data_IF_902592953895
#
_entry.id   IF_902592953895
#
_cell.length_a   1.000
_cell.length_b   1.000
_cell.length_c   1.000
_cell.angle_alpha   90.00
_cell.angle_beta   90.00
_cell.angle_gamma   90.00
#
_symmetry.space_group_name_H-M   'P 1'
#
loop_
_entity.id
_entity.type
_entity.pdbx_description
1 polymer ?
#
# COMPACT_ATOMS: atom_id res chain seq x y z
N UNK A 1 40.39 -11.09 46.81
CA UNK A 1 39.63 -10.47 45.52
C UNK A 1 38.83 -11.24 45.02
N UNK A 2 37.97 -10.52 44.67
CA UNK A 2 36.61 -10.87 43.91
C UNK A 2 36.89 -10.46 42.77
N UNK A 3 36.43 -11.30 41.59
CA UNK A 3 36.74 -11.26 40.62
C UNK A 3 35.37 -10.71 39.94
N UNK A 4 35.46 -9.30 39.16
CA UNK A 4 34.52 -8.85 38.58
C UNK A 4 34.01 -9.57 37.35
N UNK A 5 32.95 -9.49 37.34
CA UNK A 5 32.45 -10.47 36.14
C UNK A 5 31.59 -9.46 35.22
N UNK A 6 32.01 -8.38 35.04
CA UNK A 6 31.89 -8.04 33.58
C UNK A 6 32.16 -7.70 32.13
N UNK A 7 31.29 -7.53 31.31
CA UNK A 7 31.48 -7.45 30.38
C UNK A 7 31.98 -5.92 29.67
N UNK A 8 33.29 -6.16 28.84
CA UNK A 8 33.52 -4.53 28.74
C UNK A 8 33.15 -4.47 26.74
N UNK A 9 32.44 -3.62 26.71
CA UNK A 9 31.78 -2.85 25.64
C UNK A 9 32.00 -1.45 25.47
N UNK A 10 32.50 -1.32 24.24
CA UNK A 10 32.49 0.51 23.49
C UNK A 10 31.10 1.13 22.81
N UNK A 11 30.67 1.64 24.00
CA UNK A 11 29.55 2.84 22.67
C UNK A 11 29.97 3.98 22.30
N UNK A 12 29.43 4.06 21.44
CA UNK A 12 29.69 5.55 20.50
C UNK A 12 28.55 6.77 20.95
N UNK A 13 29.64 8.02 21.61
CA UNK A 13 29.07 8.68 21.51
C UNK A 13 27.93 9.69 20.86
N UNK A 14 28.32 9.72 19.80
CA UNK A 14 27.52 10.01 19.12
C UNK A 14 26.42 9.84 17.82
N UNK A 15 26.64 8.14 17.78
CA UNK A 15 25.43 7.95 17.39
C UNK A 15 24.77 6.28 18.32
N UNK A 16 25.38 6.31 19.12
CA UNK A 16 24.86 5.11 20.27
C UNK A 16 25.19 3.56 20.11
N UNK A 17 26.22 3.17 18.69
CA UNK A 17 26.42 2.13 18.09
C UNK A 17 27.28 1.71 19.54
N UNK A 18 27.14 0.34 19.20
CA UNK A 18 27.74 -1.00 20.71
C UNK A 18 28.69 -1.78 20.34
N UNK A 19 29.40 -2.33 20.86
CA UNK A 19 30.79 -3.57 20.18
C UNK A 19 31.68 -3.93 20.98
N UNK A 20 32.03 -5.01 21.26
CA UNK A 20 32.78 -5.56 22.06
C UNK A 20 34.01 -5.25 21.67
N UNK A 21 34.51 -4.32 21.00
CA UNK A 21 36.41 -4.56 20.78
C UNK A 21 36.39 -2.88 20.45
N UNK A 22 37.57 -1.70 21.00
CA UNK A 22 37.63 -0.59 20.67
C UNK A 22 38.77 -0.75 19.32
N UNK A 23 37.71 0.70 18.53
CA UNK A 23 38.00 0.96 16.95
C UNK A 23 38.06 2.82 17.21
N UNK A 24 39.23 2.92 16.79
CA UNK A 24 39.73 4.33 16.46
C UNK A 24 38.60 5.21 15.64
N UNK A 25 37.39 4.84 15.02
CA UNK A 25 36.61 5.15 13.68
C UNK A 25 35.29 4.15 14.28
N UNK A 26 34.05 4.93 14.73
CA UNK A 26 32.78 4.29 14.71
C UNK A 26 31.98 3.26 13.02
N UNK A 27 32.12 2.36 13.13
CA UNK A 27 31.51 2.08 11.78
C UNK A 27 30.41 1.85 11.52
N UNK A 28 29.49 2.69 12.11
CA UNK A 28 28.43 3.29 12.11
C UNK A 28 28.14 4.42 11.56
N UNK A 29 28.38 5.61 11.95
CA UNK A 29 28.48 6.73 12.06
C UNK A 29 30.14 7.16 11.07
N UNK A 30 30.76 6.67 11.39
CA UNK A 30 31.89 6.77 10.65
C UNK A 30 33.23 8.14 11.73
N UNK A 31 32.80 8.29 13.04
CA UNK A 31 32.96 9.36 13.94
C UNK A 31 34.49 8.84 14.36
N UNK A 32 35.50 9.39 14.55
CA UNK A 32 36.60 9.19 15.19
C UNK A 32 37.02 9.79 16.79
N UNK A 33 37.17 8.31 17.41
CA UNK A 33 37.37 8.51 18.29
C UNK A 33 36.38 8.56 19.54
N UNK A 34 34.98 8.53 18.66
CA UNK A 34 33.89 8.26 19.52
C UNK A 34 32.95 6.96 20.24
N UNK A 35 34.27 6.09 20.46
CA UNK A 35 33.63 4.33 21.37
C UNK A 35 34.07 5.09 22.92
N UNK A 36 33.56 5.02 23.74
CA UNK A 36 34.04 5.18 25.22
C UNK A 36 33.56 3.70 25.79
N UNK A 37 34.75 3.51 26.36
CA UNK A 37 34.32 2.09 27.83
C UNK A 37 33.12 2.23 28.82
N UNK A 38 32.18 1.02 28.13
CA UNK A 38 31.22 0.73 29.18
C UNK A 38 31.68 -0.75 29.94
N UNK A 39 31.05 -1.03 31.06
CA UNK A 39 31.14 -2.07 31.75
C UNK A 39 29.57 -2.43 31.77
N UNK A 40 29.09 -3.42 31.19
CA UNK A 40 27.78 -4.36 31.51
C UNK A 40 28.21 -5.09 32.75
N UNK A 41 27.38 -4.63 33.49
CA UNK A 41 27.09 -6.02 34.85
C UNK A 41 26.25 -6.81 34.19
N UNK A 42 26.59 -8.35 33.69
CA UNK A 42 25.88 -9.31 33.59
C UNK A 42 24.33 -9.83 34.25
N UNK A 43 24.77 -8.93 35.57
CA UNK A 43 23.64 -8.63 36.96
C UNK A 43 22.44 -7.77 37.08
N UNK A 44 22.73 -6.82 35.72
CA UNK A 44 22.23 -5.60 35.68
C UNK A 44 21.61 -5.41 34.48
N UNK A 45 21.74 -6.35 33.19
CA UNK A 45 20.20 -6.38 32.36
C UNK A 45 19.07 -6.85 32.69
N UNK A 46 18.85 -6.30 33.76
CA UNK A 46 17.16 -6.64 34.36
C UNK A 46 16.30 -5.08 33.41
N UNK A 47 16.03 -5.43 32.33
CA UNK A 47 14.85 -4.04 31.48
C UNK A 47 14.75 -2.97 32.83
N UNK A 48 15.39 -1.92 32.25
CA UNK A 48 14.94 -0.39 32.76
C UNK A 48 13.40 -0.42 31.69
N UNK A 49 12.23 -0.33 32.69
CA UNK A 49 10.84 -0.10 32.16
C UNK A 49 10.11 -0.63 33.09
N UNK A 50 8.87 -0.47 33.86
CA UNK A 50 8.02 -0.85 34.36
C UNK A 50 8.11 -1.73 35.78
N UNK A 51 8.23 -1.47 36.78
CA UNK A 51 7.47 -2.31 37.94
C UNK A 51 8.27 -3.83 38.23
N UNK A 52 8.81 -3.86 39.74
CA UNK A 52 8.97 -5.08 40.42
C UNK A 52 7.81 -6.17 39.78
N UNK A 53 7.64 -6.88 39.00
CA UNK A 53 6.42 -8.40 38.78
C UNK A 53 8.36 -9.23 38.49
N UNK A 54 8.34 -9.74 39.08
CA UNK A 54 9.03 -11.45 38.68
C UNK A 54 8.57 -11.91 37.12
N UNK A 55 9.50 -11.20 36.18
CA UNK A 55 9.25 -12.09 34.53
C UNK A 55 8.69 -13.37 35.41
N UNK A 56 7.66 -14.41 35.04
CA UNK A 56 7.23 -15.24 35.20
C UNK A 56 8.03 -16.01 33.85
N UNK A 57 8.64 -17.26 34.03
CA UNK A 57 9.58 -17.35 32.75
C UNK A 57 7.97 -18.59 32.34
N UNK A 58 7.88 -18.20 30.69
CA UNK A 58 7.11 -18.55 29.83
C UNK A 58 7.34 -19.97 29.70
N UNK A 59 6.38 -20.89 29.79
CA UNK A 59 6.39 -22.10 29.85
C UNK A 59 6.32 -22.36 28.31
N UNK A 60 7.03 -23.28 27.71
CA UNK A 60 6.68 -24.00 25.90
C UNK A 60 5.00 -24.07 25.97
N UNK A 61 4.43 -24.26 25.26
CA UNK A 61 2.87 -24.55 25.29
C UNK A 61 2.92 -25.85 24.09
N UNK A 62 1.66 -26.95 24.11
CA UNK A 62 1.91 -27.87 22.81
C UNK A 62 0.74 -26.93 21.88
N UNK A 63 1.07 -27.03 20.68
CA UNK A 63 0.31 -26.18 19.49
C UNK A 63 -1.41 -26.62 20.04
N UNK A 64 -1.61 -27.77 19.77
CA UNK A 64 -2.98 -28.59 19.93
C UNK A 64 -3.62 -28.04 21.08
N UNK A 65 -3.28 -28.07 22.26
CA UNK A 65 -3.70 -27.41 23.35
C UNK A 65 -4.18 -25.60 23.45
N UNK A 66 -3.13 -25.16 22.61
CA UNK A 66 -4.21 -23.48 22.18
C UNK A 66 -5.30 -23.62 21.37
N UNK A 67 -6.06 -23.01 21.44
CA UNK A 67 -7.47 -22.41 21.48
C UNK A 67 -7.11 -21.03 20.40
N UNK A 68 -7.67 -21.33 19.52
CA UNK A 68 -7.89 -19.99 17.97
C UNK A 68 -8.56 -19.23 18.74
N UNK A 69 -8.45 -18.06 19.17
CA UNK A 69 -9.11 -16.89 19.78
C UNK A 69 -9.77 -16.68 18.39
N UNK A 70 -11.58 -16.91 18.41
CA UNK A 70 -12.41 -16.59 17.49
C UNK A 70 -12.22 -14.86 17.49
N UNK A 71 -12.19 -13.90 16.70
CA UNK A 71 -12.75 -12.51 16.75
C UNK A 71 -11.59 -11.57 17.56
N UNK A 72 -10.60 -11.63 16.93
CA UNK A 72 -9.41 -10.63 17.21
C UNK A 72 -9.21 -9.41 16.34
N UNK A 73 -10.74 -9.42 15.23
CA UNK A 73 -10.72 -8.19 14.33
C UNK A 73 -11.25 -6.79 14.73
N UNK A 74 -10.57 -5.74 14.65
CA UNK A 74 -11.13 -4.59 15.30
C UNK A 74 -12.16 -4.04 13.97
N UNK A 75 -13.37 -3.61 13.32
CA UNK A 75 -14.04 -3.05 12.20
C UNK A 75 -13.14 -1.59 12.49
N UNK A 76 -12.68 -0.91 11.23
CA UNK A 76 -12.10 0.63 11.21
C UNK A 76 -13.49 1.38 10.74
N UNK A 77 -14.59 0.37 9.77
CA UNK A 77 -16.03 0.99 9.88
C UNK A 77 -15.88 1.90 8.68
N UNK A 78 -14.56 1.89 7.49
CA UNK A 78 -14.53 2.56 6.19
C UNK A 78 -14.29 0.81 5.55
N UNK A 79 -15.21 0.62 4.72
CA UNK A 79 -15.29 -0.77 4.08
C UNK A 79 -13.64 -0.94 2.96
N UNK A 80 -13.35 0.09 2.46
CA UNK A 80 -12.16 0.20 1.57
C UNK A 80 -10.94 -0.87 2.34
N UNK A 81 -10.78 0.28 3.84
CA UNK A 81 -9.66 -0.01 4.77
C UNK A 81 -10.12 -1.32 5.84
N UNK A 82 -11.02 -1.72 5.76
CA UNK A 82 -11.03 -3.33 6.25
C UNK A 82 -11.06 -3.99 5.45
N UNK A 83 -10.73 -3.88 4.24
CA UNK A 83 -10.90 -4.75 2.76
C UNK A 83 -9.59 -5.01 2.72
N UNK A 84 -8.49 -3.87 2.82
CA UNK A 84 -6.93 -4.11 3.07
C UNK A 84 -6.65 -4.93 3.98
N UNK A 85 -7.31 -4.65 5.38
CA UNK A 85 -6.75 -5.39 6.41
C UNK A 85 -7.41 -6.88 6.46
N UNK A 86 -7.78 -7.21 5.45
CA UNK A 86 -8.42 -8.25 5.22
C UNK A 86 -9.56 -8.75 6.15
N UNK A 87 -10.50 -8.20 6.23
CA UNK A 87 -11.37 -7.78 7.24
C UNK A 87 -11.55 -7.22 8.75
N UNK A 88 -10.55 -5.85 8.31
CA UNK A 88 -10.67 -4.87 10.05
C UNK A 88 -9.13 -5.36 10.16
N UNK A 89 -8.79 -4.61 11.47
CA UNK A 89 -7.82 -4.69 11.98
C UNK A 89 -7.78 -5.77 13.11
N UNK A 90 -6.40 -6.68 12.60
CA UNK A 90 -6.05 -7.49 14.11
C UNK A 90 -5.71 -6.70 15.37
N UNK A 91 -6.67 -7.24 16.21
CA UNK A 91 -5.80 -6.96 17.94
C UNK A 91 -4.78 -7.51 17.93
N UNK A 92 -4.13 -6.97 18.99
CA UNK A 92 -2.71 -6.95 19.55
C UNK A 92 -2.14 -6.88 18.41
N UNK A 93 -1.97 -6.21 17.41
CA UNK A 93 -1.50 -5.56 16.23
C UNK A 93 -0.65 -4.20 16.20
N UNK A 94 0.55 -4.31 15.28
CA UNK A 94 1.21 -3.17 14.88
C UNK A 94 1.01 -2.62 13.33
N UNK A 95 -0.05 -1.91 12.91
CA UNK A 95 -0.21 -1.15 11.33
C UNK A 95 0.53 -0.13 11.60
N UNK A 96 1.67 0.30 10.16
CA UNK A 96 2.26 0.91 9.83
C UNK A 96 1.64 1.83 8.52
N UNK A 97 1.62 2.89 8.27
CA UNK A 97 0.86 3.62 7.50
C UNK A 97 1.86 4.50 6.53
N UNK A 98 2.05 4.30 6.00
CA UNK A 98 3.13 4.93 4.74
C UNK A 98 2.83 6.22 3.68
N UNK A 99 2.60 7.32 3.71
CA UNK A 99 2.53 7.98 1.92
C UNK A 99 3.22 9.04 1.84
N UNK A 100 3.07 9.94 1.01
CA UNK A 100 3.55 11.12 1.14
C UNK A 100 2.77 12.24 1.86
N UNK A 101 3.39 13.52 2.55
CA UNK A 101 2.96 14.30 2.85
C UNK A 101 1.44 14.92 2.26
N UNK A 102 0.46 15.06 3.03
CA UNK A 102 -0.87 15.98 1.84
C UNK A 102 -1.63 14.95 1.80
N UNK A 103 -1.33 13.51 1.40
CA UNK A 103 -1.99 12.58 1.13
C UNK A 103 -3.25 12.13 1.80
N UNK A 104 -3.62 12.35 2.86
CA UNK A 104 -4.83 12.04 3.61
C UNK A 104 -4.72 10.94 4.76
N UNK A 105 -3.50 10.70 5.21
CA UNK A 105 -3.01 9.76 6.24
C UNK A 105 -4.09 9.96 8.05
N UNK A 106 -3.39 11.36 7.83
CA UNK A 106 -4.94 11.96 9.39
C UNK A 106 -5.99 11.96 8.68
N UNK A 107 -6.13 12.24 7.55
CA UNK A 107 -7.72 12.03 7.40
C UNK A 107 -8.93 10.84 7.70
N UNK A 108 -7.87 9.94 6.63
CA UNK A 108 -8.22 8.30 7.38
C UNK A 108 -8.57 8.29 8.22
N UNK A 109 -7.35 8.61 9.34
CA UNK A 109 -6.92 8.08 10.83
C UNK A 109 -8.11 8.95 11.55
N UNK A 110 -8.36 9.47 11.18
CA UNK A 110 -9.40 10.54 12.10
C UNK A 110 -11.08 9.95 11.81
N UNK A 111 -11.02 9.61 10.14
CA UNK A 111 -12.39 9.21 9.94
C UNK A 111 -12.78 7.69 10.63
N UNK A 112 -11.33 7.23 10.55
CA UNK A 112 -11.33 6.04 11.27
C UNK A 112 -11.81 5.58 12.75
N UNK A 113 -10.58 6.64 13.56
CA UNK A 113 -11.51 6.84 14.96
C UNK A 113 -12.33 7.29 15.38
N UNK A 114 -13.25 8.21 14.64
CA UNK A 114 -14.48 8.48 14.99
C UNK A 114 -15.61 7.52 14.48
N UNK A 115 -15.45 6.40 13.41
CA UNK A 115 -16.03 5.23 13.10
C UNK A 115 -16.04 4.16 14.54
N UNK A 116 -14.71 4.15 14.89
CA UNK A 116 -14.63 3.09 15.78
C UNK A 116 -15.19 3.85 17.24
N UNK A 117 -15.18 4.96 17.67
CA UNK A 117 -15.44 5.78 18.45
C UNK A 117 -17.04 5.01 18.89
N UNK A 118 -18.14 5.84 17.58
CA UNK A 118 -19.15 6.11 17.74
C UNK A 118 -19.65 4.53 17.74
N UNK A 119 -19.25 3.38 17.27
CA UNK A 119 -18.96 2.47 17.64
C UNK A 119 -19.17 1.60 18.93
N UNK A 120 -18.53 1.74 19.63
CA UNK A 120 -17.91 1.71 21.29
C UNK A 120 -18.96 2.49 22.19
N UNK A 121 -19.28 3.56 21.80
CA UNK A 121 -19.93 4.63 22.88
C UNK A 121 -21.65 4.35 22.70
N UNK A 122 -21.66 3.73 21.63
CA UNK A 122 -23.04 3.39 21.66
C UNK A 122 -23.41 2.19 22.62
N UNK A 123 -22.34 1.12 23.16
CA UNK A 123 -22.37 -0.26 23.46
C UNK A 123 -22.09 0.44 25.27
N UNK A 124 -21.23 1.52 25.21
CA UNK A 124 -20.73 1.87 26.50
C UNK A 124 -20.43 3.26 26.49
N UNK A 125 -21.33 4.51 26.87
CA UNK A 125 -21.11 5.78 26.88
C UNK A 125 -19.51 6.45 27.91
N UNK A 126 -19.30 5.61 29.05
CA UNK A 126 -18.01 6.32 29.76
C UNK A 126 -17.02 5.53 29.35
N UNK A 127 -16.97 4.72 28.07
CA UNK A 127 -15.72 4.64 27.39
C UNK A 127 -15.08 5.74 26.43
N UNK A 128 -13.78 6.01 26.38
CA UNK A 128 -13.31 6.52 25.67
C UNK A 128 -12.11 5.62 24.99
N UNK A 129 -12.70 5.12 23.61
CA UNK A 129 -12.07 3.87 23.13
C UNK A 129 -10.78 4.24 22.22
N UNK A 130 -10.57 5.65 21.73
CA UNK A 130 -9.76 5.49 20.85
C UNK A 130 -8.34 6.76 21.48
N UNK A 131 -7.20 6.71 21.47
CA UNK A 131 -6.16 7.67 21.61
C UNK A 131 -5.66 8.40 20.69
N UNK A 132 -5.65 9.43 20.34
CA UNK A 132 -4.81 9.76 18.96
C UNK A 132 -3.48 10.52 19.60
N UNK A 133 -2.66 10.31 18.95
CA UNK A 133 -1.73 10.71 19.68
C UNK A 133 -0.76 11.80 18.12
N UNK A 134 -0.59 12.89 18.86
CA UNK A 134 0.01 13.84 17.77
C UNK A 134 1.34 14.62 17.95
N UNK A 135 2.62 14.61 17.44
CA UNK A 135 3.42 14.48 17.27
C UNK A 135 3.79 16.03 16.64
N UNK A 136 2.92 16.29 15.40
CA UNK A 136 3.17 17.22 14.03
C UNK A 136 1.91 18.42 14.24
N UNK A 137 0.92 18.32 14.61
CA UNK A 137 -0.36 18.80 14.73
C UNK A 137 -0.89 19.06 16.90
N UNK A 138 -1.57 20.56 16.75
CA UNK A 138 -2.22 20.56 17.70
C UNK A 138 -3.33 20.75 17.91
N UNK A 139 -3.79 19.79 18.79
CA UNK A 139 -5.27 19.81 19.48
C UNK A 139 -6.64 20.69 18.54
N UNK A 140 -5.81 21.60 18.33
CA UNK A 140 -7.12 22.53 17.72
C UNK A 140 -7.06 22.50 16.45
N UNK A 141 -6.01 21.82 15.90
CA UNK A 141 -5.97 21.93 14.41
C UNK A 141 -6.74 20.64 13.81
N UNK A 142 -6.09 19.59 14.68
CA UNK A 142 -7.04 18.23 15.16
C UNK A 142 -8.53 18.27 14.68
N UNK A 143 -9.10 19.37 16.07
CA UNK A 143 -10.42 19.83 16.20
C UNK A 143 -10.93 20.58 15.02
N UNK A 144 -10.32 21.32 14.12
CA UNK A 144 -10.77 22.34 13.27
C UNK A 144 -10.82 21.28 12.20
N UNK A 145 -10.49 20.42 11.76
CA UNK A 145 -10.18 19.42 10.36
C UNK A 145 -11.25 18.20 11.01
N UNK A 146 -11.43 17.87 12.19
CA UNK A 146 -12.55 16.91 12.91
C UNK A 146 -13.79 18.13 12.20
N UNK A 147 -14.48 19.22 12.71
CA UNK A 147 -15.40 19.65 12.41
C UNK A 147 -15.54 20.06 11.01
N UNK A 148 -14.34 20.34 10.48
CA UNK A 148 -14.51 20.61 8.44
C UNK A 148 -15.38 19.55 8.23
N UNK A 149 -14.62 17.94 8.38
CA UNK A 149 -15.15 17.11 8.38
C UNK A 149 -16.68 16.44 8.48
N UNK A 150 -17.24 16.83 9.71
CA UNK A 150 -18.43 16.79 10.52
C UNK A 150 -18.00 15.33 10.99
N UNK A 151 -17.36 15.57 11.43
CA UNK A 151 -17.19 14.09 11.90
C UNK A 151 -17.60 14.34 13.84
N UNK A 152 -18.29 13.29 14.18
CA UNK A 152 -18.73 12.54 15.70
C UNK A 152 -17.48 12.75 16.50
N UNK A 153 -16.94 13.25 17.62
CA UNK A 153 -15.67 13.11 18.08
C UNK A 153 -15.75 12.69 19.48
N UNK A 154 -16.75 12.28 20.13
CA UNK A 154 -16.81 11.54 21.20
C UNK A 154 -16.08 10.67 21.69
N UNK A 155 -15.56 10.52 22.62
CA UNK A 155 -14.54 8.93 22.75
C UNK A 155 -13.39 9.00 21.96
N UNK A 156 -12.98 10.38 21.68
CA UNK A 156 -11.92 10.22 20.94
C UNK A 156 -11.00 11.14 22.23
N UNK A 157 -9.63 10.71 22.55
CA UNK A 157 -8.45 11.35 23.71
C UNK A 157 -8.18 11.58 22.48
N UNK A 158 -7.39 13.21 22.76
CA UNK A 158 -5.84 14.04 22.03
C UNK A 158 -5.20 13.87 23.22
N UNK A 159 -3.42 13.34 22.40
CA UNK A 159 -2.33 13.92 23.60
C UNK A 159 -1.92 14.04 22.27
N UNK A 160 -1.52 15.64 22.38
CA UNK A 160 0.17 16.78 21.43
C UNK A 160 1.21 16.46 22.00
N UNK A 161 1.66 15.31 22.22
CA UNK A 161 3.14 15.39 22.78
C UNK A 161 4.38 14.84 21.37
N UNK A 162 5.62 14.93 21.56
CA UNK A 162 6.27 14.63 20.81
C UNK A 162 7.20 13.36 22.02
N UNK A 163 6.88 12.92 23.34
CA UNK A 163 7.82 12.38 23.85
C UNK A 163 6.93 11.22 24.10
N UNK A 164 8.04 9.70 24.36
CA UNK A 164 7.67 8.58 24.02
C UNK A 164 6.87 8.36 25.89
N UNK A 165 7.57 8.58 26.64
CA UNK A 165 7.36 8.34 27.80
C UNK A 165 5.53 9.20 28.44
N UNK A 166 5.43 10.19 28.02
CA UNK A 166 4.09 10.39 28.07
C UNK A 166 3.29 10.19 27.09
N UNK A 167 3.21 9.55 26.28
CA UNK A 167 2.97 8.60 25.86
C UNK A 167 2.09 7.15 26.18
N UNK A 168 3.10 6.79 27.15
CA UNK A 168 2.86 5.35 27.09
C UNK A 168 2.50 5.53 28.80
N UNK A 169 2.63 6.53 29.76
CA UNK A 169 2.15 6.96 30.81
C UNK A 169 0.40 7.02 30.46
N UNK A 170 0.09 7.72 29.30
CA UNK A 170 -1.56 8.04 28.60
C UNK A 170 -1.80 6.83 28.12
N UNK A 171 -0.98 5.89 27.37
CA UNK A 171 -1.64 4.32 27.00
C UNK A 171 -2.22 3.71 28.11
N UNK A 172 -1.62 3.72 29.30
CA UNK A 172 -1.56 3.11 30.49
C UNK A 172 -3.01 3.50 31.29
N UNK A 173 -2.73 4.46 31.53
CA UNK A 173 -4.05 5.28 32.16
C UNK A 173 -5.36 4.92 31.38
N UNK A 174 -5.49 4.98 29.71
CA UNK A 174 -6.86 5.39 29.49
C UNK A 174 -6.71 3.54 29.10
N UNK A 175 -5.97 3.15 28.76
CA UNK A 175 -5.87 1.39 28.47
C UNK A 175 -7.08 1.69 26.88
N UNK A 176 -6.99 2.10 25.98
CA UNK A 176 -7.76 2.12 24.65
C UNK A 176 -7.67 0.61 23.81
N UNK A 177 -8.70 0.79 23.18
CA UNK A 177 -8.70 -0.31 22.19
C UNK A 177 -8.29 0.02 20.84
N UNK A 178 -8.27 1.46 20.22
CA UNK A 178 -7.69 1.49 19.27
C UNK A 178 -6.69 3.34 19.58
N UNK A 179 -5.32 3.00 18.91
CA UNK A 179 -3.97 3.78 19.09
C UNK A 179 -3.52 4.26 17.74
N UNK A 180 -3.95 5.64 17.41
CA UNK A 180 -2.84 6.63 16.58
C UNK A 180 -1.84 7.47 16.79
N UNK A 181 -0.78 7.10 16.37
CA UNK A 181 0.26 7.95 16.23
C UNK A 181 0.82 8.47 15.32
N UNK A 182 0.61 9.57 15.16
CA UNK A 182 0.47 10.57 13.57
C UNK A 182 2.03 12.05 13.85
N UNK A 183 2.75 11.36 13.83
CA UNK A 183 3.44 10.77 12.93
C UNK A 183 4.59 10.06 13.98
N UNK A 184 5.19 8.71 13.76
CA UNK A 184 5.92 8.10 14.73
C UNK A 184 7.13 8.80 14.29
N UNK A 185 7.87 9.78 13.38
CA UNK A 185 8.72 10.03 13.08
C UNK A 185 9.42 11.57 14.19
N UNK A 186 8.15 12.31 14.68
CA UNK A 186 8.24 13.27 15.95
C UNK A 186 8.66 12.69 16.89
N UNK A 187 7.73 11.50 17.60
CA UNK A 187 8.24 10.83 19.06
C UNK A 187 9.58 10.76 19.18
N UNK A 188 10.22 10.69 20.16
CA UNK A 188 11.71 10.52 20.96
C UNK A 188 11.34 10.46 22.28
N UNK A 189 12.53 10.13 22.59
CA UNK A 189 13.05 9.56 24.41
C UNK A 189 14.01 9.59 24.54
N UNK A 190 14.16 10.00 25.17
CA UNK A 190 15.80 10.35 26.36
C UNK A 190 16.78 9.43 26.20
N UNK A 191 16.15 8.44 26.70
CA UNK A 191 16.72 6.94 26.64
C UNK A 191 17.50 6.45 25.70
N UNK A 192 16.63 6.55 24.28
CA UNK A 192 16.85 5.95 22.67
C UNK A 192 18.33 7.03 22.27
N UNK A 193 18.88 8.12 22.95
CA UNK A 193 19.74 8.94 22.34
C UNK A 193 19.49 10.71 22.57
N UNK A 194 20.12 11.49 21.94
CA UNK A 194 19.72 12.91 21.92
C UNK A 194 19.34 13.39 21.46
N UNK A 195 19.31 12.81 20.00
CA UNK A 195 18.82 13.66 18.57
C UNK A 195 17.51 12.73 17.96
N UNK A 196 16.15 13.64 17.96
CA UNK A 196 14.75 13.43 17.60
C UNK A 196 15.14 12.89 16.04
N UNK A 197 14.90 11.92 15.75
CA UNK A 197 14.42 11.22 13.99
C UNK A 197 15.27 10.56 13.65
N UNK A 198 16.24 10.15 14.65
CA UNK A 198 17.57 8.77 14.14
C UNK A 198 16.84 7.87 13.71
N UNK A 199 17.27 7.41 12.97
CA UNK A 199 16.91 5.77 12.17
C UNK A 199 16.39 5.11 14.25
N UNK A 200 17.79 5.39 15.46
CA UNK A 200 17.59 4.28 16.75
C UNK A 200 16.40 4.83 17.20
N UNK A 201 16.68 6.08 17.62
CA UNK A 201 14.69 6.91 18.08
C UNK A 201 13.47 6.25 17.58
N UNK A 202 13.51 6.21 16.44
CA UNK A 202 12.46 5.41 15.44
C UNK A 202 12.23 4.21 16.07
N UNK A 203 13.21 3.40 15.86
CA UNK A 203 13.36 1.96 16.16
C UNK A 203 12.71 1.93 18.05
N UNK A 204 13.55 2.28 18.84
CA UNK A 204 13.12 2.19 19.72
C UNK A 204 11.82 2.60 20.57
N UNK A 205 11.45 3.94 19.83
CA UNK A 205 9.77 4.06 20.14
C UNK A 205 8.68 3.42 19.37
N UNK A 206 9.07 2.97 18.05
CA UNK A 206 8.11 1.60 17.54
C UNK A 206 8.30 0.62 18.64
N UNK A 207 9.68 0.21 18.83
CA UNK A 207 9.53 -1.26 19.84
C UNK A 207 8.25 -0.97 21.19
N UNK A 208 9.14 -0.06 21.83
CA UNK A 208 7.88 0.65 23.42
C UNK A 208 6.50 0.13 22.92
N UNK A 209 5.97 1.00 21.89
CA UNK A 209 4.24 1.17 21.73
C UNK A 209 4.16 -0.45 21.00
N UNK A 210 4.99 -1.00 20.27
CA UNK A 210 4.53 -2.36 19.38
C UNK A 210 4.44 -3.38 20.93
N UNK A 211 5.65 -3.31 21.64
CA UNK A 211 5.51 -3.87 22.92
C UNK A 211 4.49 -3.90 23.73
N UNK A 212 3.88 -2.54 24.05
CA UNK A 212 2.65 -2.19 24.61
C UNK A 212 1.22 -3.00 24.33
N UNK A 213 1.04 -2.70 22.80
CA UNK A 213 -0.36 -3.31 22.13
C UNK A 213 0.03 -4.82 21.78
N UNK A 214 1.20 -5.50 21.97
CA UNK A 214 1.02 -7.20 21.88
C UNK A 214 0.38 -7.65 23.58
N UNK A 215 0.85 -6.75 24.38
CA UNK A 215 0.12 -7.84 25.69
C UNK A 215 -1.51 -7.45 26.08
N UNK A 216 -1.89 -6.31 24.96
CA UNK A 216 -3.33 -5.78 25.21
C UNK A 216 -4.25 -6.20 23.77
N UNK A 217 -5.70 -6.40 24.41
CA UNK A 217 -6.69 -6.22 23.35
C UNK A 217 -6.61 -5.00 22.04
N UNK A 218 -5.83 -4.41 21.96
CA UNK A 218 -6.00 -3.30 21.13
C UNK A 218 -5.26 -3.28 19.73
N UNK A 219 -5.08 -2.00 19.24
CA UNK A 219 -4.48 -1.90 17.77
C UNK A 219 -3.91 -0.84 17.33
N UNK A 220 -2.45 -0.39 16.96
CA UNK A 220 -1.57 0.26 17.24
C UNK A 220 -1.65 0.76 15.42
N UNK A 221 -1.79 1.88 15.02
CA UNK A 221 -1.43 2.51 13.28
C UNK A 221 0.08 3.57 14.04
N UNK A 222 0.93 4.16 12.99
CA UNK A 222 1.59 4.62 13.15
C UNK A 222 1.72 5.02 11.59
N UNK A 223 1.76 6.55 11.69
CA UNK A 223 2.01 7.04 10.23
C UNK A 223 3.45 7.01 10.13
N UNK A 224 3.97 7.02 8.89
CA UNK A 224 5.43 7.43 8.26
C UNK A 224 4.96 8.03 6.80
N UNK A 225 6.35 9.19 6.44
CA UNK A 225 6.24 9.73 5.46
C UNK A 225 6.76 8.61 4.68
N UNK A 226 6.27 8.76 2.79
CA UNK A 226 7.69 8.28 2.23
C UNK A 226 8.83 8.81 1.33
N UNK A 227 9.50 8.60 1.14
CA UNK A 227 11.10 9.25 0.61
C UNK A 227 9.93 9.58 -0.98
N UNK A 228 10.29 10.47 -1.36
CA UNK A 228 10.36 10.53 -3.26
C UNK A 228 10.71 9.39 -4.22
N UNK A 229 11.54 7.91 -3.60
CA UNK A 229 11.43 6.97 -3.86
C UNK A 229 10.87 6.07 -4.07
N UNK A 230 9.59 6.00 -3.23
CA UNK A 230 8.41 5.36 -2.93
C UNK A 230 8.76 4.49 -1.86
N UNK A 231 10.10 4.33 -1.19
CA UNK A 231 9.90 4.13 0.29
C UNK A 231 10.19 4.81 1.29
N UNK A 232 8.88 4.10 2.15
CA UNK A 232 9.13 4.60 3.45
C UNK A 232 10.17 5.42 4.42
N UNK A 233 10.20 6.66 4.36
CA UNK A 233 11.14 7.45 5.11
C UNK A 233 11.20 6.88 6.17
N UNK A 234 12.15 6.07 6.51
CA UNK A 234 12.68 5.67 7.63
C UNK A 234 13.04 4.01 7.32
N UNK A 235 13.89 3.68 8.02
CA UNK A 235 14.98 2.54 7.82
C UNK A 235 13.71 1.69 7.61
N UNK A 236 13.76 0.30 6.37
CA UNK A 236 13.33 -0.46 6.65
C UNK A 236 13.01 -1.58 7.15
N UNK A 237 14.11 -1.65 8.48
CA UNK A 237 14.11 -1.99 9.51
C UNK A 237 12.34 -1.98 10.30
N UNK A 238 11.80 -1.18 10.47
CA UNK A 238 10.35 -0.61 10.82
C UNK A 238 9.40 -1.46 9.90
N UNK A 239 9.35 -1.69 9.13
CA UNK A 239 8.40 -2.82 8.25
C UNK A 239 8.74 -3.82 8.66
N UNK A 240 10.07 -4.31 9.57
CA UNK A 240 10.20 -5.60 9.96
C UNK A 240 9.62 -6.22 11.09
N UNK A 241 9.36 -4.61 12.10
CA UNK A 241 9.07 -4.81 13.38
C UNK A 241 7.19 -5.23 13.46
N UNK A 242 6.49 -4.29 12.58
CA UNK A 242 5.25 -4.31 12.17
C UNK A 242 4.61 -5.53 12.19
N UNK A 243 3.22 -6.15 12.24
CA UNK A 243 2.68 -6.43 11.74
C UNK A 243 1.77 -6.32 10.06
N UNK A 244 1.64 -5.33 9.95
CA UNK A 244 0.86 -4.54 8.50
C UNK A 244 2.00 -3.54 8.11
N UNK A 245 2.12 -3.30 7.06
CA UNK A 245 2.50 -2.25 6.28
C UNK A 245 1.92 -2.05 5.02
N UNK A 246 0.95 -0.86 5.16
CA UNK A 246 0.43 -0.37 4.12
C UNK A 246 0.72 0.94 3.04
N UNK A 247 0.92 1.23 2.03
CA UNK A 247 1.35 2.15 1.35
C UNK A 247 0.06 3.09 1.01
N UNK A 248 0.12 4.34 1.00
CA UNK A 248 -0.80 5.45 0.75
C UNK A 248 -0.45 6.20 -0.37
N UNK A 249 -1.00 5.84 -1.75
CA UNK A 249 -0.48 6.51 -2.49
C UNK A 249 -1.55 7.32 -3.81
N UNK A 250 -1.29 8.39 -4.51
CA UNK A 250 -1.91 9.08 -4.85
C UNK A 250 -1.74 8.48 -6.56
N UNK A 251 -2.96 8.54 -7.34
CA UNK A 251 -3.13 8.48 -8.94
C UNK A 251 -2.84 10.19 -9.57
N UNK A 252 -2.97 9.59 -10.65
CA UNK A 252 -2.95 11.54 -11.31
C UNK A 252 -3.80 11.97 -11.31
N UNK A 253 -5.43 11.31 -10.75
CA UNK A 253 -6.34 12.02 -10.53
C UNK A 253 -6.57 12.14 -9.11
N UNK A 254 -8.27 12.28 -8.62
CA UNK A 254 -7.76 12.39 -6.93
C UNK A 254 -8.49 11.37 -6.47
N UNK A 255 -7.93 9.93 -6.98
CA UNK A 255 -7.96 8.55 -6.41
C UNK A 255 -7.18 8.55 -5.88
N UNK A 256 -6.99 8.18 -4.51
CA UNK A 256 -5.70 7.39 -3.61
C UNK A 256 -6.13 5.83 -3.55
N UNK A 257 -5.03 4.91 -2.98
CA UNK A 257 -4.93 4.01 -3.34
C UNK A 257 -4.02 3.70 -2.11
N UNK A 258 -4.75 2.67 -1.58
CA UNK A 258 -4.36 2.20 -0.16
C UNK A 258 -3.95 0.17 -1.03
N UNK A 259 -2.40 0.22 -0.75
CA UNK A 259 -1.46 -1.01 -0.75
C UNK A 259 -0.86 -1.51 0.69
N UNK A 260 -1.42 -2.79 0.68
CA UNK A 260 -0.70 -3.75 1.73
C UNK A 260 0.47 -4.15 1.35
N UNK A 261 1.55 -3.97 1.52
CA UNK A 261 2.63 -4.28 1.64
C UNK A 261 3.11 -5.34 2.54
N UNK A 262 2.81 -5.46 3.17
CA UNK A 262 2.98 -6.58 4.36
C UNK A 262 1.45 -7.04 4.65
N UNK A 263 1.41 -8.16 5.18
CA UNK A 263 -0.07 -8.48 6.55
C UNK A 263 -0.06 -9.50 6.80
N UNK A 264 0.59 -10.12 7.95
CA UNK A 264 0.61 -11.54 8.56
C UNK A 264 -0.73 -11.54 9.26
N UNK A 265 -2.14 -11.23 8.79
CA UNK A 265 -3.05 -11.46 9.10
C UNK A 265 -3.81 -11.87 7.64
N UNK A 266 -3.37 -11.51 6.87
CA UNK A 266 -4.69 -11.27 5.56
C UNK A 266 -3.13 -11.30 4.16
N UNK A 267 -4.15 -10.98 3.29
CA UNK A 267 -3.70 -11.04 1.64
C UNK A 267 -2.88 -9.70 1.81
N UNK A 268 -1.46 -9.67 0.91
CA UNK A 268 -0.79 -8.56 0.49
C UNK A 268 -1.64 -8.18 -0.81
N UNK A 269 -2.40 -9.03 -1.90
CA UNK A 269 -2.78 -8.51 -2.75
C UNK A 269 -3.68 -7.35 -2.51
N UNK A 270 -4.57 -7.75 -1.59
CA UNK A 270 -5.39 -6.11 -1.45
C UNK A 270 -5.84 -5.09 -1.91
N UNK A 271 -6.42 -4.18 -2.08
CA UNK A 271 -6.43 -2.99 -2.31
C UNK A 271 -7.68 -2.33 -1.92
N UNK A 272 -7.73 -0.82 -1.61
CA UNK A 272 -8.53 0.11 -1.11
C UNK A 272 -8.28 1.30 -1.88
N UNK A 273 -9.66 1.49 -2.58
CA UNK A 273 -9.54 2.76 -3.12
C UNK A 273 -10.84 3.87 -2.49
N UNK A 274 -9.85 5.02 -2.98
CA UNK A 274 -10.58 6.46 -2.86
C UNK A 274 -10.76 7.31 -3.01
N UNK A 275 -11.65 8.42 -3.17
CA UNK A 275 -11.90 9.58 -3.79
C UNK A 275 -11.36 10.48 -2.41
N UNK A 276 -11.06 11.71 -2.79
CA UNK A 276 -11.19 12.77 -1.90
C UNK A 276 -12.25 13.60 -2.19
N UNK A 277 -12.85 14.16 -1.22
CA UNK A 277 -13.65 15.08 -1.40
C UNK A 277 -13.64 15.80 -0.24
N UNK A 278 -14.80 16.99 -0.32
CA UNK A 278 -14.96 17.96 0.85
C UNK A 278 -15.32 17.25 2.11
N UNK A 279 -15.81 16.25 2.17
CA UNK A 279 -15.81 15.32 3.37
C UNK A 279 -15.09 14.31 3.93
N UNK A 280 -14.13 14.38 3.24
CA UNK A 280 -12.58 13.86 3.07
C UNK A 280 -12.67 12.65 2.32
N UNK A 281 -12.04 11.37 2.82
CA UNK A 281 -11.82 10.28 2.07
C UNK A 281 -12.93 9.62 1.75
N UNK A 282 -13.71 9.12 0.46
CA UNK A 282 -14.67 8.24 0.79
C UNK A 282 -14.33 7.16 -0.15
N UNK A 283 -15.22 6.16 0.01
CA UNK A 283 -14.76 4.63 -0.48
C UNK A 283 -15.18 4.97 -2.17
N UNK A 284 -15.07 4.38 -2.42
CA UNK A 284 -15.24 4.29 -4.36
C UNK A 284 -15.87 3.02 -4.70
N UNK A 285 -17.31 3.80 -4.57
CA UNK A 285 -18.41 2.79 -5.19
C UNK A 285 -18.12 1.81 -6.49
N UNK A 286 -17.38 2.19 -7.40
CA UNK A 286 -17.84 1.01 -9.06
C UNK A 286 -16.22 1.49 -9.04
N UNK A 287 -15.50 0.64 -8.44
CA UNK A 287 -14.09 0.61 -8.61
C UNK A 287 -13.56 -0.05 -10.15
N UNK A 288 -14.24 -0.98 -10.34
CA UNK A 288 -14.45 -1.59 -11.75
C UNK A 288 -14.46 -0.61 -12.94
N UNK A 289 -15.13 0.77 -13.11
CA UNK A 289 -15.80 1.23 -13.77
C UNK A 289 -14.54 2.57 -14.16
N UNK A 290 -13.32 2.69 -12.99
CA UNK A 290 -13.03 4.01 -12.90
C UNK A 290 -12.10 4.29 -13.99
N UNK A 291 -11.71 3.63 -14.47
CA UNK A 291 -10.66 3.54 -15.84
C UNK A 291 -11.19 3.75 -16.98
N UNK A 292 -12.53 3.81 -17.32
CA UNK A 292 -13.53 3.82 -18.35
C UNK A 292 -14.25 5.35 -18.97
N UNK A 293 -13.66 5.81 -20.18
CA UNK A 293 -14.21 7.19 -20.26
C UNK A 293 -15.72 7.16 -20.81
N UNK A 294 -16.28 6.91 -20.17
CA UNK A 294 -17.70 7.26 -20.68
C UNK A 294 -18.28 8.14 -21.67
N UNK A 295 -18.46 7.62 -22.33
CA UNK A 295 -19.34 7.96 -24.13
C UNK A 295 -20.54 7.80 -24.38
N UNK A 296 -20.84 8.54 -25.27
CA UNK A 296 -22.13 9.01 -25.45
C UNK A 296 -22.30 8.36 -27.26
N UNK A 297 -21.61 8.48 -27.95
CA UNK A 297 -21.14 8.13 -29.41
C UNK A 297 -20.47 6.89 -29.42
N UNK A 298 -20.09 6.37 -30.66
CA UNK A 298 -19.58 5.27 -31.02
C UNK A 298 -17.89 5.66 -30.66
N UNK A 299 -17.12 4.77 -30.14
CA UNK A 299 -15.79 4.34 -29.61
C UNK A 299 -14.80 5.10 -30.49
N UNK A 300 -13.81 6.28 -30.39
CA UNK A 300 -13.08 6.37 -31.58
C UNK A 300 -11.68 5.27 -32.25
N UNK A 301 -11.24 5.35 -33.06
CA UNK A 301 -10.15 4.47 -33.33
C UNK A 301 -9.12 4.20 -32.37
N UNK A 302 -8.19 3.65 -32.51
CA UNK A 302 -7.09 3.41 -31.01
C UNK A 302 -7.43 3.24 -29.76
N UNK A 303 -8.80 2.56 -29.63
CA UNK A 303 -9.39 2.65 -28.31
C UNK A 303 -9.63 1.13 -27.86
N UNK A 304 -9.48 0.62 -27.34
CA UNK A 304 -9.67 -0.36 -26.60
C UNK A 304 -9.64 -0.59 -25.17
N UNK A 305 -10.61 -1.74 -24.79
CA UNK A 305 -11.02 -1.74 -23.52
C UNK A 305 -10.56 -3.09 -22.89
N UNK A 306 -10.16 -3.73 -21.70
CA UNK A 306 -9.17 -4.96 -21.24
C UNK A 306 -9.26 -4.77 -19.83
N UNK A 307 -9.69 -5.99 -19.36
CA UNK A 307 -9.89 -6.14 -17.42
C UNK A 307 -8.44 -6.69 -17.19
N UNK A 308 -8.09 -5.78 -16.57
CA UNK A 308 -7.08 -5.81 -15.62
C UNK A 308 -7.34 -6.72 -14.18
N UNK A 309 -5.97 -7.33 -13.54
CA UNK A 309 -5.99 -7.50 -11.66
C UNK A 309 -5.10 -6.49 -11.37
N UNK A 310 -5.65 -5.57 -10.10
CA UNK A 310 -4.72 -4.97 -9.18
C UNK A 310 -5.04 -5.30 -8.17
N UNK A 311 -4.01 -6.38 -7.48
CA UNK A 311 -4.31 -6.77 -6.15
C UNK A 311 -5.63 -8.20 -6.40
N UNK A 312 -6.39 -8.21 -5.64
CA UNK A 312 -7.94 -8.87 -6.19
C UNK A 312 -8.83 -8.60 -7.04
N UNK A 313 -8.65 -6.93 -6.85
CA UNK A 313 -10.08 -6.82 -8.14
C UNK A 313 -9.78 -6.53 -9.52
N UNK A 314 -10.35 -6.79 -10.20
CA UNK A 314 -10.54 -6.44 -11.30
C UNK A 314 -11.32 -5.23 -11.96
N UNK A 315 -10.18 -4.68 -13.12
CA UNK A 315 -10.48 -3.35 -13.40
C UNK A 315 -10.74 -3.23 -15.09
N UNK A 316 -11.67 -2.77 -15.76
CA UNK A 316 -11.56 -2.90 -16.58
C UNK A 316 -11.04 -1.44 -16.99
N UNK A 317 -9.77 -1.41 -18.48
CA UNK A 317 -9.07 0.00 -18.76
C UNK A 317 -9.17 0.02 -20.12
N UNK A 318 -9.32 1.32 -20.11
CA UNK A 318 -8.75 1.75 -21.70
C UNK A 318 -7.52 1.83 -21.92
N UNK A 319 -7.02 1.14 -23.17
CA UNK A 319 -5.83 1.41 -23.73
C UNK A 319 -5.90 2.80 -24.85
N UNK A 320 -5.65 3.38 -24.96
CA UNK A 320 -5.28 4.14 -26.12
C UNK A 320 -4.19 3.91 -26.67
N UNK A 321 -4.03 4.14 -28.30
CA UNK A 321 -3.11 3.96 -29.14
C UNK A 321 -3.81 5.09 -30.16
N UNK A 322 -2.37 6.07 -30.92
CA UNK A 322 -1.97 7.08 -31.53
C UNK A 322 -0.70 6.89 -32.28
N UNK A 323 -1.42 6.25 -33.45
CA UNK A 323 -0.04 6.38 -34.83
C UNK A 323 0.01 7.77 -36.05
N UNK A 324 1.05 8.35 -36.18
CA UNK A 324 1.28 9.15 -37.00
C UNK A 324 2.52 9.31 -37.95
N UNK A 325 2.46 9.63 -39.13
CA UNK A 325 4.09 9.51 -40.15
C UNK A 325 4.97 10.03 -38.91
N UNK A 326 5.75 8.70 -38.90
CA UNK A 326 7.62 9.50 -38.19
C UNK A 326 7.88 10.66 -39.21
N UNK A 327 8.29 11.38 -38.26
CA UNK A 327 8.90 12.47 -39.08
C UNK A 327 10.55 12.45 -39.11
N UNK A 328 11.39 11.64 -38.29
CA UNK A 328 12.47 10.78 -38.81
C UNK A 328 12.62 9.70 -39.56
N UNK A 329 14.09 9.35 -39.84
CA UNK A 329 13.95 8.14 -40.74
C UNK A 329 14.09 6.97 -39.40
N UNK A 330 13.65 7.32 -38.03
CA UNK A 330 13.51 6.17 -37.64
C UNK A 330 12.15 6.29 -36.42
N UNK A 331 10.80 5.47 -36.89
CA UNK A 331 9.94 5.56 -35.40
C UNK A 331 9.82 5.23 -34.39
N UNK A 332 9.45 6.21 -33.14
CA UNK A 332 9.06 6.68 -32.20
C UNK A 332 8.73 5.69 -31.04
N UNK A 333 8.41 5.33 -30.29
CA UNK A 333 7.68 5.28 -29.23
C UNK A 333 7.40 5.74 -28.29
N UNK A 334 6.09 6.63 -27.72
CA UNK A 334 6.11 7.27 -26.56
C UNK A 334 4.87 6.40 -25.69
N UNK A 335 5.45 5.84 -24.55
CA UNK A 335 4.20 5.12 -24.13
C UNK A 335 4.86 5.69 -22.25
N UNK A 336 3.85 5.59 -21.19
CA UNK A 336 4.55 5.67 -19.88
C UNK A 336 3.85 4.75 -19.49
N UNK A 337 2.99 4.34 -19.25
CA UNK A 337 1.99 3.24 -18.27
C UNK A 337 2.14 1.96 -18.88
N UNK A 338 2.27 1.92 -20.07
CA UNK A 338 2.85 0.37 -20.56
C UNK A 338 4.52 0.65 -20.73
N UNK A 339 5.13 -0.54 -21.04
CA UNK A 339 6.59 -0.79 -21.44
C UNK A 339 6.22 -0.58 -23.03
N UNK A 340 7.53 0.44 -23.03
CA UNK A 340 7.90 1.06 -24.63
C UNK A 340 8.31 -0.51 -25.23
N UNK A 341 9.18 -1.30 -24.74
CA UNK A 341 9.62 -2.72 -25.61
C UNK A 341 8.27 -3.18 -25.19
N UNK A 342 7.22 -3.32 -24.51
CA UNK A 342 6.20 -4.51 -25.17
C UNK A 342 5.68 -4.06 -26.43
N UNK A 343 5.21 -2.64 -25.74
CA UNK A 343 4.14 -1.83 -27.30
C UNK A 343 5.54 -2.36 -28.45
N UNK A 344 6.76 -2.30 -28.42
CA UNK A 344 7.69 -2.18 -29.67
C UNK A 344 7.32 -3.89 -30.33
N UNK A 345 7.54 -4.72 -29.09
CA UNK A 345 7.02 -6.18 -29.45
C UNK A 345 5.93 -6.83 -30.56
N UNK A 346 4.57 -6.04 -29.87
CA UNK A 346 3.32 -6.26 -30.06
C UNK A 346 2.96 -5.67 -31.57
N UNK A 347 3.79 -4.43 -31.77
CA UNK A 347 3.80 -3.82 -32.90
C UNK A 347 4.57 -4.48 -34.22
N UNK A 348 5.50 -4.88 -34.00
CA UNK A 348 6.53 -6.01 -34.58
C UNK A 348 5.48 -7.28 -34.94
N UNK A 349 4.89 -8.35 -34.00
CA UNK A 349 4.44 -9.13 -34.40
C UNK A 349 2.93 -8.58 -34.95
N UNK A 350 2.62 -7.68 -34.82
CA UNK A 350 0.81 -7.20 -36.08
C UNK A 350 1.76 -7.24 -37.57
N UNK A 351 3.01 -6.25 -37.71
CA UNK A 351 3.52 -6.07 -39.13
C UNK A 351 4.09 -7.25 -39.49
N UNK A 352 4.24 -8.20 -38.82
CA UNK A 352 4.81 -9.85 -39.32
C UNK A 352 3.74 -10.59 -39.71
N UNK A 353 2.78 -10.53 -38.86
CA UNK A 353 1.44 -11.67 -39.26
C UNK A 353 -0.12 -11.24 -39.72
N UNK A 354 -0.32 -9.64 -39.57
CA UNK A 354 -1.09 -9.34 -39.87
C UNK A 354 -0.77 -8.29 -41.46
N UNK A 355 0.44 -7.57 -41.89
CA UNK A 355 1.36 -7.41 -42.59
C UNK A 355 0.79 -5.64 -42.81
N UNK A 356 1.09 -5.12 -41.60
CA UNK A 356 0.31 -3.88 -41.00
C UNK A 356 2.02 -2.90 -40.71
N UNK A 357 2.37 -2.03 -41.64
CA UNK A 357 3.61 -1.49 -41.37
C UNK A 357 3.38 -0.83 -40.08
N UNK A 358 4.86 -0.66 -39.20
CA UNK A 358 4.75 0.34 -38.12
C UNK A 358 5.89 1.07 -38.20
N UNK A 359 7.16 0.70 -39.20
CA UNK A 359 8.32 1.09 -39.12
C UNK A 359 8.12 2.39 -39.79
N UNK A 360 7.28 3.47 -40.20
CA UNK A 360 6.98 4.05 -40.49
C UNK A 360 5.48 5.97 -39.82
N UNK A 361 5.92 4.55 -38.73
CA UNK A 361 4.67 5.55 -37.50
C UNK A 361 5.50 5.82 -36.44
N UNK A 362 5.47 6.88 -35.78
CA UNK A 362 5.74 7.35 -34.60
C UNK A 362 4.19 6.83 -34.07
N UNK A 363 4.16 5.99 -32.67
CA UNK A 363 3.82 5.31 -31.70
C UNK A 363 3.21 6.30 -30.52
N UNK A 364 1.89 6.40 -29.96
CA UNK A 364 2.00 6.57 -28.89
C UNK A 364 0.96 5.58 -28.06
N UNK A 365 1.26 5.67 -26.90
CA UNK A 365 -0.07 4.95 -25.83
C UNK A 365 0.36 5.70 -24.87
N UNK A 366 -1.24 5.52 -24.61
CA UNK A 366 -1.82 5.72 -22.80
C UNK A 366 -2.95 5.09 -22.54
N UNK A 367 -2.86 4.58 -20.91
CA UNK A 367 -3.69 4.30 -20.38
C UNK A 367 -4.64 5.00 -19.86
N UNK A 368 -6.18 5.01 -19.99
CA UNK A 368 -6.73 5.83 -19.21
C UNK A 368 -6.45 5.76 -17.82
N UNK A 369 -6.56 6.90 -16.81
CA UNK A 369 -6.85 7.00 -15.45
C UNK A 369 -5.07 6.84 -14.89
N UNK A 370 -4.41 6.79 -15.93
CA UNK A 370 -2.98 6.94 -15.37
C UNK A 370 -2.41 5.47 -14.71
N UNK A 371 -3.17 4.40 -14.79
CA UNK A 371 -2.85 2.96 -14.08
C UNK A 371 -1.82 2.41 -14.69
N UNK A 372 -0.46 2.15 -14.04
CA UNK A 372 0.51 1.40 -14.97
C UNK A 372 -0.24 -0.20 -15.03
N UNK A 373 0.38 -0.75 -16.61
CA UNK A 373 -0.20 -1.99 -16.87
C UNK A 373 0.81 -3.10 -16.91
N UNK A 374 1.09 -3.88 -16.16
CA UNK A 374 2.91 -4.33 -15.95
C UNK A 374 2.21 -6.72 -16.55
N UNK A 375 1.06 -6.64 -16.36
CA UNK A 375 0.78 -7.82 -16.83
C UNK A 375 0.81 -8.06 -18.27
N UNK A 376 1.04 -9.70 -19.07
CA UNK A 376 1.01 -9.81 -20.20
C UNK A 376 -0.58 -10.05 -21.02
N UNK A 377 -1.61 -10.24 -19.88
CA UNK A 377 -2.92 -10.16 -20.19
C UNK A 377 -3.20 -9.16 -21.27
N UNK A 378 -2.53 -8.02 -21.45
CA UNK A 378 -3.05 -7.08 -22.26
C UNK A 378 -2.70 -6.96 -23.53
N UNK A 379 -1.57 -7.89 -23.64
CA UNK A 379 -1.04 -8.16 -25.18
C UNK A 379 -2.05 -7.76 -26.16
N UNK A 380 -3.14 -8.94 -26.44
CA UNK A 380 -4.49 -8.82 -26.77
C UNK A 380 -5.08 -7.36 -27.31
N UNK A 381 -5.07 -6.51 -26.23
CA UNK A 381 -5.98 -5.07 -26.60
C UNK A 381 -5.20 -4.17 -27.02
N UNK A 382 -3.81 -4.23 -26.21
CA UNK A 382 -2.92 -3.14 -26.92
C UNK A 382 -2.63 -3.63 -28.67
N UNK A 383 -2.74 -4.87 -29.22
CA UNK A 383 -2.70 -5.51 -30.06
C UNK A 383 -3.66 -4.65 -31.09
N UNK A 384 -5.20 -5.01 -30.73
CA UNK A 384 -6.41 -4.45 -30.94
C UNK A 384 -6.27 -2.68 -31.20
N UNK A 385 -5.72 -2.20 -30.13
CA UNK A 385 -5.80 -0.57 -30.34
C UNK A 385 -4.29 -0.10 -31.03
N UNK A 386 -3.58 -0.41 -31.52
CA UNK A 386 -2.94 -0.20 -32.35
C UNK A 386 -3.07 -0.72 -33.70
N UNK A 387 -3.63 -2.05 -33.97
CA UNK A 387 -4.07 -2.17 -35.91
C UNK A 387 -5.15 -0.97 -35.29
N UNK A 388 -6.37 -1.15 -34.69
CA UNK A 388 -7.12 0.20 -34.74
C UNK A 388 -6.73 1.55 -35.11
N UNK A 389 -5.74 1.78 -34.47
CA UNK A 389 -4.87 3.64 -34.39
C UNK A 389 -4.39 3.44 -35.72
N UNK A 390 -4.06 2.54 -36.68
CA UNK A 390 -3.25 2.48 -38.17
C UNK A 390 -4.29 2.25 -38.68
N UNK A 391 -5.31 1.25 -38.60
CA UNK A 391 -6.08 1.21 -39.86
C UNK A 391 -7.56 2.29 -39.76
N UNK A 392 -7.62 3.40 -38.70
CA UNK A 392 -8.62 4.15 -38.18
C UNK A 392 -9.86 3.67 -38.35
N UNK A 393 -9.95 1.93 -38.04
CA UNK A 393 -11.25 1.11 -37.80
C UNK A 393 -11.26 1.45 -36.28
N UNK A 394 -12.51 1.46 -36.14
CA UNK A 394 -13.13 1.90 -34.30
C UNK A 394 -13.33 0.10 -33.86
N UNK A 395 -12.78 -0.08 -32.87
CA UNK A 395 -13.21 -1.13 -32.20
C UNK A 395 -14.91 -0.37 -31.78
N UNK A 396 -15.68 -1.94 -32.01
CA UNK A 396 -17.41 -2.02 -31.14
C UNK A 396 -17.66 -1.50 -29.92
N UNK A 397 -18.42 -0.75 -29.70
CA UNK A 397 -18.38 -0.54 -28.23
C UNK A 397 -19.12 -1.76 -27.32
N UNK A 398 -18.57 -1.54 -25.92
CA UNK A 398 -18.99 -3.26 -25.40
C UNK A 398 -18.12 -4.54 -25.49
N UNK A 399 -16.79 -4.15 -26.21
CA UNK A 399 -15.72 -4.88 -26.37
C UNK A 399 -15.00 -4.71 -25.93
N UNK A 400 -14.74 -6.26 -24.85
CA UNK A 400 -13.59 -6.00 -24.14
C UNK A 400 -12.58 -7.19 -24.80
N UNK A 401 -11.54 -6.95 -24.49
CA UNK A 401 -10.06 -8.04 -25.16
C UNK A 401 -8.98 -7.99 -24.28
N UNK A 402 -8.86 -9.27 -23.99
CA UNK A 402 -7.69 -10.17 -23.30
C UNK A 402 -6.99 -11.03 -23.63
N UNK A 403 -5.74 -10.90 -23.24
CA UNK A 403 -4.97 -12.82 -23.41
C UNK A 403 -3.57 -11.85 -23.76
N UNK A 404 -2.91 -12.48 -23.39
CA UNK A 404 -1.10 -13.09 -24.07
C UNK A 404 -0.87 -13.42 -25.28
N UNK A 405 0.15 -12.41 -25.73
CA UNK A 405 0.28 -12.38 -27.32
C UNK A 405 2.02 -12.71 -27.36
N UNK A 406 2.21 -14.50 -27.66
CA UNK A 406 3.46 -14.94 -27.86
C UNK A 406 4.24 -14.23 -29.66
N UNK A 407 5.22 -14.59 -29.60
CA UNK A 407 5.99 -13.89 -30.81
C UNK A 407 5.64 -14.56 -32.00
N UNK A 408 5.15 -15.66 -31.99
CA UNK A 408 4.71 -16.84 -33.02
C UNK A 408 3.19 -16.12 -33.81
N UNK A 409 2.32 -14.93 -32.83
CA UNK A 409 1.33 -14.30 -33.41
C UNK A 409 -0.13 -15.22 -32.84
N UNK A 410 0.12 -15.87 -31.88
CA UNK A 410 -0.59 -16.83 -30.91
C UNK A 410 -1.25 -16.20 -29.75
N UNK A 411 -2.17 -15.96 -29.79
CA UNK A 411 -2.85 -15.75 -28.32
C UNK A 411 -3.06 -16.43 -27.27
N UNK A 412 -2.56 -16.63 -26.48
CA UNK A 412 -2.61 -17.64 -25.02
C UNK A 412 -2.88 -17.31 -24.20
N UNK A 413 -3.92 -18.41 -23.31
CA UNK A 413 -4.68 -18.06 -22.11
C UNK A 413 -3.91 -17.40 -20.90
N UNK A 414 -4.91 -16.42 -20.21
CA UNK A 414 -4.17 -15.98 -18.77
C UNK A 414 -4.70 -16.19 -17.71
N UNK A 415 -4.30 -16.50 -16.67
CA UNK A 415 -4.97 -16.39 -15.12
C UNK A 415 -5.94 -15.80 -14.97
N UNK A 416 -6.90 -16.28 -14.19
CA UNK A 416 -8.36 -15.93 -13.67
C UNK A 416 -8.80 -15.71 -14.51
N UNK A 417 -9.27 -15.81 -15.93
CA UNK A 417 -9.73 -15.84 -17.09
C UNK A 417 -11.52 -15.25 -16.65
N UNK A 418 -11.92 -16.55 -16.02
CA UNK A 418 -13.55 -16.48 -15.43
C UNK A 418 -13.56 -15.39 -14.86
N UNK A 419 -12.77 -14.73 -13.63
CA UNK A 419 -13.58 -13.53 -13.06
C UNK A 419 -12.95 -12.28 -13.99
N UNK A 420 -12.01 -12.35 -14.95
CA UNK A 420 -11.78 -11.07 -16.25
C UNK A 420 -13.73 -11.18 -16.52
N UNK A 421 -13.89 -12.00 -17.24
CA UNK A 421 -15.21 -12.63 -17.70
C UNK A 421 -16.27 -11.75 -17.37
N UNK A 422 -16.17 -12.06 -16.19
CA UNK A 422 -17.58 -11.76 -15.19
C UNK A 422 -17.35 -10.61 -14.96
N UNK A 423 -16.29 -9.68 -14.44
CA UNK A 423 -16.25 -8.01 -14.13
C UNK A 423 -16.30 -7.39 -15.38
N UNK A 424 -16.10 -7.97 -16.90
CA UNK A 424 -16.76 -7.20 -18.04
C UNK A 424 -18.30 -6.91 -18.19
N UNK A 425 -18.79 -8.46 -17.75
CA UNK A 425 -20.28 -8.69 -17.99
C UNK A 425 -21.09 -7.64 -16.91
N UNK A 426 -20.06 -7.73 -15.91
CA UNK A 426 -21.04 -6.52 -14.65
C UNK A 426 -20.97 -5.37 -15.63
N UNK A 427 -20.12 -4.97 -15.98
CA UNK A 427 -19.94 -3.30 -16.58
C UNK A 427 -20.86 -3.22 -17.61
N UNK A 428 -21.20 -4.53 -18.83
CA UNK A 428 -22.43 -4.25 -19.41
C UNK A 428 -21.62 -4.60 -21.17
N UNK A 429 -20.46 -4.80 -20.56
CA UNK A 429 -19.56 -5.28 -22.15
C UNK A 429 -20.25 -6.76 -22.43
N UNK A 430 -21.01 -6.57 -23.58
CA UNK A 430 -21.78 -7.71 -24.39
C UNK A 430 -20.43 -8.86 -25.19
N UNK A 431 -19.39 -8.04 -25.89
CA UNK A 431 -18.60 -9.05 -26.76
C UNK A 431 -17.07 -9.29 -25.96
N UNK A 432 -16.39 -10.36 -25.33
CA UNK A 432 -15.36 -10.43 -24.60
C UNK A 432 -14.91 -11.31 -25.63
N UNK A 433 -13.38 -10.80 -26.04
CA UNK A 433 -12.50 -11.48 -26.46
C UNK A 433 -11.30 -11.91 -26.28
N UNK A 434 -11.40 -13.18 -25.97
CA UNK A 434 -10.17 -13.89 -25.02
C UNK A 434 -9.90 -15.38 -25.65
N UNK A 435 -8.87 -15.96 -25.50
CA UNK A 435 -8.44 -17.65 -25.62
C UNK A 435 -9.42 -18.12 -24.50
N UNK A 436 -10.05 -19.63 -25.37
CA UNK A 436 -10.83 -20.17 -24.78
C UNK A 436 -9.81 -21.18 -24.14
N UNK A 437 -10.09 -21.77 -22.65
CA UNK A 437 -9.76 -22.82 -22.39
C UNK A 437 -10.00 -24.27 -23.09
N UNK A 438 -11.15 -24.17 -23.73
CA UNK A 438 -11.62 -25.38 -24.37
C UNK A 438 -11.59 -25.28 -26.32
N UNK A 439 -11.42 -26.15 -26.80
CA UNK A 439 -10.68 -25.75 -28.21
C UNK A 439 -11.47 -25.20 -29.33
N UNK A 440 -12.74 -24.99 -29.18
CA UNK A 440 -13.56 -24.36 -30.42
C UNK A 440 -14.53 -23.17 -30.18
N UNK A 441 -13.73 -22.28 -29.44
CA UNK A 441 -14.91 -20.53 -29.13
C UNK A 441 -14.17 -19.69 -29.00
N UNK A 442 -12.88 -19.64 -28.38
CA UNK A 442 -11.68 -18.88 -28.09
C UNK A 442 -10.80 -18.31 -29.51
N UNK A 443 -10.30 -17.03 -29.44
CA UNK A 443 -9.58 -16.61 -29.98
C UNK A 443 -8.25 -17.27 -29.76
N UNK A 444 -7.54 -18.01 -30.98
CA UNK A 444 -6.41 -18.73 -31.21
C UNK A 444 -5.15 -18.05 -31.36
N UNK A 445 -5.45 -16.69 -32.20
CA UNK A 445 -4.25 -15.85 -32.98
C UNK A 445 -4.40 -14.50 -32.94
N UNK A 446 -3.92 -13.78 -33.60
CA UNK A 446 -3.81 -12.24 -33.35
C UNK A 446 -4.97 -11.94 -34.83
N UNK A 447 -4.63 -12.91 -35.93
CA UNK A 447 -5.43 -12.63 -37.49
C UNK A 447 -6.89 -12.84 -37.09
N UNK A 448 -7.23 -14.04 -36.30
CA UNK A 448 -8.60 -14.26 -35.49
C UNK A 448 -9.17 -13.16 -34.87
N UNK A 449 -8.34 -12.78 -34.02
CA UNK A 449 -8.89 -11.34 -33.47
C UNK A 449 -9.19 -10.40 -34.01
N UNK A 450 -8.28 -10.09 -34.98
CA UNK A 450 -8.56 -8.95 -35.77
C UNK A 450 -9.19 -9.05 -36.07
N UNK A 451 -10.07 -10.15 -37.38
CA UNK A 451 -11.30 -10.62 -38.05
C UNK A 451 -12.24 -10.47 -37.21
N UNK A 452 -12.26 -10.65 -35.63
CA UNK A 452 -13.33 -10.83 -34.60
C UNK A 452 -13.81 -9.50 -34.11
N UNK A 453 -13.00 -8.48 -34.48
CA UNK A 453 -13.48 -7.14 -33.87
C UNK A 453 -13.95 -6.79 -35.11
N UNK A 454 -13.01 -6.63 -36.56
CA UNK A 454 -13.18 -5.16 -37.29
C UNK A 454 -14.11 -5.89 -38.62
N UNK A 455 -14.18 -6.90 -38.65
CA UNK A 455 -15.70 -7.90 -39.58
C UNK A 455 -17.06 -7.78 -38.91
#
# INVERSE_FOLDING_TARGET
MAKKNGSVYYKCSSCGYTQPRWLGRCPECGEWNSLEEIIIDKNKVTAAGHGNEAVEKQKPVGLASIKAQENSRLSTGIEEFDHVLGGGAAKRSAILLGGEPGIGKSTLLLQTAASISAAFTASNPSNSPVLYISGEESAAQIKERADRLGLHCQGINILCTSRLEDSLDALDSLNPVFVIIDSIQTIYSAEAGIIPGTVNQLKYCANEFISWVKERDSVLIMTAHITKEGTIAGPKSMEHMVDTVISFERNSDDIRFLHAQKNRFGSVDEIGIFSMSEKGLEPVLNPASLFLTKRKDTQPAGVTCTPVFEGSRVFLVEIQALTVPAKASVSRIYSEKIDSGRVARVAAVIEKRCGLCFSDQDIYVNVAGGIRLNESSIDAALAAALYSARTDLAVKNGTAVFGELSLAGEIRPVTKTKQRIKAAEGLGFTQILSPSDNDNSGISDIKTLIKSIFR
#
